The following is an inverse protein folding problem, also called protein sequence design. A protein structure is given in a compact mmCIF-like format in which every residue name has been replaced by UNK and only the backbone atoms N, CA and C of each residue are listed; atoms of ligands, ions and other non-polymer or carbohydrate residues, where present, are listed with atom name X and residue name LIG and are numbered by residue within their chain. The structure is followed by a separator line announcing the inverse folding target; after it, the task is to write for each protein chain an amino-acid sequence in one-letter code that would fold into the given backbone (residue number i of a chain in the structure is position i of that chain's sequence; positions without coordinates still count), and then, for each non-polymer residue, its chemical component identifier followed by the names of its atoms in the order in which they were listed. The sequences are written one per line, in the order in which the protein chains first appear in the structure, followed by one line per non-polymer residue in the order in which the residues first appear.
data_IF_188945352285
#
_entry.id   IF_188945352285
#
_cell.length_a   1.000
_cell.length_b   1.000
_cell.length_c   1.000
_cell.angle_alpha   90.00
_cell.angle_beta   90.00
_cell.angle_gamma   90.00
#
_symmetry.space_group_name_H-M   'P 1'
#
loop_
_entity.id
_entity.type
_entity.pdbx_description
1 polymer ?
#
# COMPACT_ATOMS: atom_id res chain seq x y z
N UNK A 1 -5.49 16.26 8.19
CA UNK A 1 -4.62 16.18 6.93
C UNK A 1 -5.10 17.12 5.99
N UNK A 2 -4.44 17.88 5.09
CA UNK A 2 -4.62 18.35 3.91
C UNK A 2 -5.38 17.46 2.95
N UNK A 3 -6.43 17.91 2.64
CA UNK A 3 -7.37 16.73 1.49
C UNK A 3 -6.21 16.33 0.47
N UNK A 4 -5.26 17.19 -0.32
CA UNK A 4 -4.18 17.08 -1.01
C UNK A 4 -3.26 15.59 -0.98
N UNK A 5 -3.17 15.45 0.20
CA UNK A 5 -1.93 14.63 0.82
C UNK A 5 -2.50 13.04 0.75
N UNK A 6 -3.96 13.04 1.21
CA UNK A 6 -4.89 11.99 0.97
C UNK A 6 -5.36 11.65 -0.34
N UNK A 7 -5.29 12.46 -1.41
CA UNK A 7 -5.67 12.66 -2.73
C UNK A 7 -4.46 11.83 -3.26
N UNK A 8 -3.50 12.19 -2.44
CA UNK A 8 -1.78 11.66 -3.30
C UNK A 8 -1.45 10.20 -3.11
N UNK A 9 -2.08 9.72 -1.36
CA UNK A 9 -2.32 8.87 -1.00
C UNK A 9 -2.30 8.09 -1.92
N UNK A 10 -3.69 7.75 -1.98
CA UNK A 10 -4.81 7.15 -3.02
C UNK A 10 -4.50 6.52 -3.80
N UNK A 11 -3.96 8.02 -5.13
CA UNK A 11 -3.40 7.57 -6.14
C UNK A 11 -2.27 6.96 -6.68
N UNK A 12 -0.80 7.49 -5.33
CA UNK A 12 -0.17 6.10 -5.12
C UNK A 12 -0.03 4.59 -5.30
N UNK A 13 -1.53 4.39 -4.20
CA UNK A 13 -1.64 3.47 -4.13
C UNK A 13 -2.47 2.60 -5.20
N UNK A 14 -3.44 3.37 -5.97
CA UNK A 14 -3.95 2.82 -7.32
C UNK A 14 -3.16 2.80 -8.47
N UNK A 15 -2.02 3.44 -8.08
CA UNK A 15 -1.14 3.31 -9.49
C UNK A 15 -0.52 2.22 -9.18
N UNK A 16 -0.36 1.58 -8.14
CA UNK A 16 0.83 0.37 -7.78
C UNK A 16 -0.08 -0.59 -8.18
N UNK A 17 -1.36 -0.63 -8.11
CA UNK A 17 -2.74 -1.71 -7.96
C UNK A 17 -2.53 -1.80 -9.57
N UNK A 18 -2.94 -0.62 -10.35
CA UNK A 18 -3.21 -0.67 -11.73
C UNK A 18 -1.59 -1.67 -12.38
N UNK A 19 -0.31 -1.39 -12.27
CA UNK A 19 0.71 -1.93 -12.45
C UNK A 19 0.50 -3.35 -12.53
N UNK A 20 0.16 -4.30 -11.33
CA UNK A 20 0.14 -6.01 -11.27
C UNK A 20 -0.98 -6.24 -12.03
N UNK A 21 -2.60 -5.15 -11.78
CA UNK A 21 -3.54 -5.85 -12.78
C UNK A 21 -3.02 -6.20 -14.37
N UNK A 22 -2.19 -5.09 -14.73
CA UNK A 22 -2.10 -4.81 -16.04
C UNK A 22 -1.66 -5.97 -16.14
N UNK A 23 -0.15 -5.92 -15.61
CA UNK A 23 0.81 -7.13 -15.42
C UNK A 23 0.02 -8.68 -15.90
N UNK A 24 -1.14 -8.73 -14.79
CA UNK A 24 -1.53 -9.90 -14.81
C UNK A 24 -2.30 -10.08 -15.67
N UNK A 25 -3.32 -9.17 -16.48
CA UNK A 25 -4.14 -9.04 -17.69
C UNK A 25 -3.15 -9.43 -18.98
N UNK A 26 -2.11 -9.03 -19.03
CA UNK A 26 -1.28 -9.42 -20.03
C UNK A 26 -0.61 -10.48 -20.06
N UNK A 27 -0.06 -11.41 -19.09
CA UNK A 27 -0.09 -11.97 -18.41
C UNK A 27 -0.88 -13.11 -19.27
N UNK A 28 -2.36 -13.19 -18.86
CA UNK A 28 -3.44 -14.07 -19.06
C UNK A 28 -4.16 -13.90 -20.79
N UNK A 29 -4.24 -12.58 -21.04
CA UNK A 29 -4.88 -12.54 -22.25
C UNK A 29 -3.78 -12.69 -23.36
N UNK A 30 -2.65 -12.22 -23.25
CA UNK A 30 -1.31 -11.75 -24.36
C UNK A 30 -1.54 -10.46 -24.27
N UNK A 31 -0.28 -9.98 -25.17
CA UNK A 31 -0.11 -8.98 -25.76
C UNK A 31 -0.86 -8.17 -26.77
N UNK A 32 -1.94 -7.34 -26.78
CA UNK A 32 -2.41 -7.10 -28.16
C UNK A 32 -1.81 -6.25 -29.21
N UNK A 33 -1.38 -6.71 -30.10
CA UNK A 33 -0.72 -5.91 -31.13
C UNK A 33 -1.48 -4.34 -31.78
N UNK A 34 -2.12 -4.44 -31.56
CA UNK A 34 -3.27 -2.87 -31.45
C UNK A 34 -3.22 -2.20 -30.45
N UNK A 35 -2.85 -2.41 -29.28
CA UNK A 35 -2.07 -1.54 -28.32
C UNK A 35 -0.66 -0.73 -28.30
N UNK A 36 0.26 -1.16 -29.45
CA UNK A 36 1.13 -0.49 -29.75
C UNK A 36 1.05 0.35 -30.77
N UNK A 37 0.22 0.90 -31.48
CA UNK A 37 -0.24 1.70 -32.31
C UNK A 37 -1.08 2.95 -32.21
N UNK A 38 -0.40 4.39 -33.42
CA UNK A 38 -1.24 5.63 -33.24
C UNK A 38 -1.96 6.31 -32.04
N UNK A 39 -2.84 5.40 -31.73
CA UNK A 39 -4.27 5.83 -31.20
C UNK A 39 -3.31 6.33 -29.40
N UNK A 40 -2.23 5.17 -28.63
CA UNK A 40 -1.75 5.86 -27.48
C UNK A 40 -0.81 7.12 -27.54
N UNK A 41 -0.26 7.46 -29.22
CA UNK A 41 0.48 8.33 -29.17
C UNK A 41 -0.21 9.98 -29.50
N UNK A 42 -1.71 9.83 -30.17
CA UNK A 42 -2.36 10.78 -30.40
C UNK A 42 -2.90 11.20 -29.36
N UNK A 43 -3.70 10.05 -28.57
CA UNK A 43 -4.31 10.66 -27.76
C UNK A 43 -4.00 10.79 -25.78
N UNK A 44 -3.09 11.14 -25.58
CA UNK A 44 -2.03 10.43 -24.31
C UNK A 44 -2.70 11.74 -23.23
N UNK A 45 -3.30 12.51 -23.86
CA UNK A 45 -4.37 13.26 -22.63
C UNK A 45 -5.73 13.02 -22.24
N UNK A 46 -6.40 11.78 -23.02
CA UNK A 46 -7.47 11.54 -22.37
C UNK A 46 -7.06 10.57 -21.94
N UNK A 47 -5.79 9.59 -22.19
CA UNK A 47 -5.37 8.64 -21.61
C UNK A 47 -5.02 8.62 -20.06
N UNK A 48 -4.66 9.73 -20.03
CA UNK A 48 -4.08 10.35 -18.72
C UNK A 48 -5.27 10.72 -17.87
N UNK A 49 -6.20 11.52 -18.69
CA UNK A 49 -7.73 11.53 -17.49
C UNK A 49 -8.05 10.16 -16.98
N UNK A 50 -8.09 9.17 -18.24
CA UNK A 50 -8.87 7.71 -17.82
C UNK A 50 -8.10 7.33 -17.02
N UNK A 51 -6.22 7.07 -17.09
CA UNK A 51 -5.48 6.92 -15.66
C UNK A 51 -5.51 7.16 -14.59
N UNK A 52 -5.61 8.46 -14.15
CA UNK A 52 -6.06 8.82 -13.18
C UNK A 52 -7.25 8.80 -12.56
N UNK A 53 -8.50 8.51 -12.89
CA UNK A 53 -9.50 8.17 -12.98
C UNK A 53 -9.60 6.78 -12.11
N UNK A 54 -9.44 6.14 -13.25
CA UNK A 54 -9.01 4.32 -12.73
C UNK A 54 -8.20 4.23 -11.82
N UNK A 55 -7.03 4.76 -11.14
CA UNK A 55 -5.96 4.91 -10.67
C UNK A 55 -6.31 5.35 -9.13
N UNK A 56 -7.35 6.51 -9.18
CA UNK A 56 -7.71 6.82 -8.12
C UNK A 56 -9.20 5.86 -7.29
N UNK A 57 -9.70 5.43 -8.31
CA UNK A 57 -10.82 4.00 -7.68
C UNK A 57 -10.49 3.02 -7.37
N UNK A 58 -9.28 2.53 -8.29
CA UNK A 58 -8.43 1.28 -7.79
C UNK A 58 -8.00 1.38 -6.20
N UNK A 59 -7.50 2.69 -5.82
CA UNK A 59 -6.58 3.54 -4.67
C UNK A 59 -7.42 2.81 -3.41
N UNK A 60 -9.16 3.23 -3.69
CA UNK A 60 -9.83 3.62 -2.65
C UNK A 60 -10.18 2.17 -2.38
N UNK A 61 -10.49 1.32 -3.03
CA UNK A 61 -10.69 -0.46 -3.18
C UNK A 61 -9.80 -0.85 -2.31
N UNK A 62 -8.70 -0.59 -2.81
CA UNK A 62 -7.33 -1.10 -2.70
C UNK A 62 -7.12 -1.06 -1.09
N UNK A 63 -7.27 0.64 -1.10
CA UNK A 63 -6.64 0.99 1.18
C UNK A 63 -7.78 -0.14 1.68
N UNK A 64 -8.73 -0.32 1.02
CA UNK A 64 -10.30 -0.58 1.96
C UNK A 64 -9.74 -2.51 2.30
N UNK A 65 -9.13 -3.19 1.37
CA UNK A 65 -8.88 -4.43 1.49
C UNK A 65 -7.45 -4.40 2.23
N UNK A 66 -6.53 -3.80 2.24
CA UNK A 66 -5.76 -3.66 2.81
C UNK A 66 -5.69 -3.41 4.21
N UNK A 67 -6.88 -2.36 4.52
CA UNK A 67 -7.19 -1.84 5.87
C UNK A 67 -7.77 -3.55 6.53
N UNK A 68 -8.88 -4.31 5.38
CA UNK A 68 -9.55 -5.38 6.31
C UNK A 68 -8.39 -6.34 6.98
N UNK A 69 -7.33 -6.73 5.89
CA UNK A 69 -6.31 -7.43 5.91
C UNK A 69 -5.35 -7.47 7.25
N UNK A 70 -5.19 -5.94 7.43
CA UNK A 70 -3.89 -5.80 8.41
C UNK A 70 -5.32 -5.07 10.17
N UNK A 71 -5.89 -5.24 10.02
CA UNK A 71 -7.41 -5.20 11.27
C UNK A 71 -6.92 -6.38 12.47
N UNK A 72 -6.80 -7.55 11.93
CA UNK A 72 -6.57 -8.63 13.01
C UNK A 72 -4.71 -7.96 13.92
N UNK A 73 -4.18 -7.57 12.61
CA UNK A 73 -2.43 -7.49 13.47
C UNK A 73 -2.49 -6.22 13.89
N UNK A 74 -3.60 -4.53 13.92
CA UNK A 74 -3.77 -3.83 14.79
C UNK A 74 -4.02 -4.34 16.26
N UNK A 75 -5.10 -4.73 15.80
CA UNK A 75 -6.11 -5.19 17.12
C UNK A 75 -5.04 -5.99 18.14
N UNK A 76 -4.34 -6.72 17.32
CA UNK A 76 -3.16 -7.85 18.41
C UNK A 76 -1.99 -6.41 18.83
N UNK A 77 -2.05 -5.30 18.36
CA UNK A 77 -0.66 -4.70 18.47
C UNK A 77 -1.46 -3.63 19.81
N UNK A 78 -2.41 -3.14 19.58
CA UNK A 78 -3.43 -2.34 20.34
C UNK A 78 -3.36 -2.81 21.39
N UNK A 79 -3.73 -4.23 21.86
CA UNK A 79 -4.10 -5.08 23.29
C UNK A 79 -3.16 -5.38 23.92
N UNK A 80 -1.32 -5.61 23.10
CA UNK A 80 -0.65 -5.72 23.74
C UNK A 80 0.40 -3.98 24.52
N UNK A 81 -0.22 -2.76 24.12
CA UNK A 81 0.40 -1.82 24.39
C UNK A 81 -0.64 -0.99 25.15
N UNK A 82 -1.73 -0.90 24.78
CA UNK A 82 -2.29 -0.01 25.43
C UNK A 82 -3.33 -0.62 26.43
N UNK A 83 -3.54 -2.18 26.16
CA UNK A 83 -4.72 -3.23 26.97
C UNK A 83 -5.49 -3.27 26.46
N UNK A 84 -6.40 -4.22 26.90
CA UNK A 84 -8.32 -3.64 26.35
C UNK A 84 -9.21 -2.52 27.31
N UNK A 85 -8.48 -1.51 27.74
CA UNK A 85 -8.72 -0.17 27.49
C UNK A 85 -10.38 0.11 26.98
N UNK A 86 -11.48 0.64 27.73
CA UNK A 86 -12.44 0.61 27.31
C UNK A 86 -12.76 1.91 26.04
N UNK A 87 -11.57 2.85 26.27
CA UNK A 87 -12.10 3.73 25.40
C UNK A 87 -11.46 3.68 23.84
N UNK A 88 -12.39 4.10 23.07
CA UNK A 88 -12.05 3.86 21.49
C UNK A 88 -10.48 4.39 21.12
N UNK A 89 -9.42 4.27 20.67
CA UNK A 89 -7.91 5.20 20.37
C UNK A 89 -8.12 5.56 20.01
N UNK A 90 -9.43 5.99 18.87
CA UNK A 90 -10.37 6.99 18.21
C UNK A 90 -10.48 8.32 19.03
N UNK A 91 -11.06 8.20 20.14
CA UNK A 91 -11.55 9.07 21.05
C UNK A 91 -10.41 9.68 21.78
N UNK A 92 -9.86 9.15 22.51
CA UNK A 92 -8.46 9.22 22.71
C UNK A 92 -7.51 9.96 21.98
N UNK A 93 -6.91 9.85 20.79
CA UNK A 93 -6.57 11.02 20.19
C UNK A 93 -7.47 12.06 19.33
N UNK A 94 -8.59 12.11 19.57
CA UNK A 94 -9.13 13.05 19.48
C UNK A 94 -9.56 14.14 20.52
N UNK A 95 -9.14 13.87 21.58
CA UNK A 95 -8.84 14.11 22.54
C UNK A 95 -7.83 14.86 23.02
N UNK A 96 -6.38 13.75 22.73
CA UNK A 96 -5.43 14.31 22.97
C UNK A 96 -5.01 15.82 21.69
N UNK A 97 -5.51 15.59 20.37
CA UNK A 97 -4.87 15.93 19.32
C UNK A 97 -6.08 17.98 19.28
N UNK A 98 -7.05 18.03 20.26
CA UNK A 98 -7.90 19.07 20.52
C UNK A 98 -7.16 19.82 21.13
N UNK A 99 -5.97 19.79 22.21
CA UNK A 99 -5.31 20.49 23.39
C UNK A 99 -4.04 20.89 22.61
N UNK A 100 -3.28 20.17 21.56
CA UNK A 100 -2.14 20.43 21.06
C UNK A 100 -1.87 20.26 19.29
N UNK A 101 -1.90 20.83 18.63
CA UNK A 101 -1.97 21.62 17.31
C UNK A 101 -0.28 20.22 16.52
N UNK A 102 1.08 20.00 17.81
CA UNK A 102 1.69 19.63 17.08
C UNK A 102 1.68 18.01 16.99
N UNK A 103 1.20 17.66 18.50
CA UNK A 103 0.32 16.29 18.21
C UNK A 103 -0.10 15.67 17.40
N UNK A 104 -1.11 16.58 17.06
CA UNK A 104 -2.44 16.37 16.06
C UNK A 104 -1.44 16.00 14.44
N UNK A 105 -0.89 16.74 13.94
CA UNK A 105 0.18 16.83 13.05
C UNK A 105 1.09 15.90 13.07
N UNK A 106 1.95 15.14 14.20
CA UNK A 106 2.45 14.14 14.20
C UNK A 106 1.77 12.78 13.88
N UNK A 107 0.35 13.07 13.95
CA UNK A 107 -0.48 11.53 14.23
C UNK A 107 -0.99 11.31 12.68
N UNK A 108 -1.20 12.62 12.25
CA UNK A 108 -1.61 12.47 10.78
C UNK A 108 -0.09 12.10 9.95
N UNK A 109 0.82 12.39 9.82
CA UNK A 109 2.63 12.30 9.56
C UNK A 109 2.12 10.54 9.99
N UNK A 110 2.09 9.69 11.05
CA UNK A 110 1.86 8.77 11.22
C UNK A 110 1.02 7.61 10.27
N UNK A 111 -0.52 8.47 10.50
CA UNK A 111 -1.32 7.57 9.82
C UNK A 111 -0.82 7.51 8.49
N UNK A 112 -0.91 8.32 7.32
CA UNK A 112 -0.20 8.45 6.40
C UNK A 112 0.24 7.24 5.86
N UNK A 113 1.91 7.35 7.02
CA UNK A 113 3.24 6.74 6.64
C UNK A 113 2.60 5.33 6.42
N UNK A 114 1.75 4.85 7.74
CA UNK A 114 1.11 3.26 8.18
C UNK A 114 0.54 3.03 6.66
N UNK A 115 -0.61 3.86 6.29
CA UNK A 115 -1.27 3.68 5.23
C UNK A 115 -0.56 3.15 4.20
N UNK A 116 0.38 4.14 3.43
CA UNK A 116 1.42 3.75 2.32
C UNK A 116 2.38 2.48 2.93
N UNK A 117 2.28 2.20 3.61
CA UNK A 117 3.21 0.95 3.87
C UNK A 117 2.76 -0.39 3.94
N UNK A 118 1.68 -0.20 4.57
CA UNK A 118 0.37 -1.34 4.40
C UNK A 118 0.37 -1.51 2.76
N UNK A 119 -0.21 -0.75 2.15
CA UNK A 119 -0.79 -0.86 0.69
C UNK A 119 0.25 -1.08 -0.20
N UNK A 120 1.84 -0.91 0.24
CA UNK A 120 2.69 -1.41 -0.49
C UNK A 120 2.96 -2.60 -0.31
N UNK A 121 2.92 -3.26 0.71
CA UNK A 121 2.82 -4.73 1.50
C UNK A 121 2.59 -5.35 0.62
N UNK A 122 1.05 -4.83 0.35
CA UNK A 122 0.01 -5.76 -0.35
C UNK A 122 0.02 -5.85 -1.53
N UNK A 123 0.41 -4.93 -2.17
CA UNK A 123 0.90 -4.34 -3.74
C UNK A 123 2.37 -4.92 -4.02
N UNK A 124 3.27 -5.06 -3.34
CA UNK A 124 4.60 -5.97 -3.59
C UNK A 124 4.10 -7.49 -3.92
N UNK A 125 3.31 -7.71 -3.04
CA UNK A 125 3.29 -9.24 -2.76
C UNK A 125 2.02 -9.79 -4.60
N UNK A 126 1.27 -8.70 -4.78
CA UNK A 126 0.68 -8.92 -5.84
C UNK A 126 1.55 -8.51 -7.14
N UNK A 127 2.41 -7.73 -7.33
CA UNK A 127 2.80 -7.76 -8.78
C UNK A 127 4.13 -8.46 -8.48
N UNK A 128 4.82 -9.31 -7.36
CA UNK A 128 5.47 -10.37 -7.57
C UNK A 128 4.62 -11.75 -8.10
N UNK A 129 3.02 -12.34 -8.00
CA UNK A 129 2.89 -13.05 -8.15
C UNK A 129 2.40 -12.37 -9.59
N UNK A 130 1.81 -11.60 -10.20
CA UNK A 130 1.94 -11.17 -11.33
C UNK A 130 2.56 -11.06 -12.40
N UNK A 131 4.12 -11.37 -12.09
CA UNK A 131 5.44 -10.89 -12.80
C UNK A 131 5.89 -12.49 -12.81
N UNK A 132 5.31 -13.28 -11.77
CA UNK A 132 6.35 -14.68 -12.16
C UNK A 132 4.96 -15.56 -13.38
N UNK A 133 3.49 -15.25 -13.02
CA UNK A 133 2.86 -15.47 -14.05
C UNK A 133 2.84 -14.95 -15.95
N UNK A 134 3.55 -13.85 -15.33
CA UNK A 134 3.78 -13.35 -16.95
C UNK A 134 5.13 -14.18 -17.43
N UNK A 135 6.27 -14.04 -16.61
CA UNK A 135 7.20 -14.61 -17.28
C UNK A 135 7.40 -16.52 -17.47
N UNK A 136 6.02 -17.39 -16.87
CA UNK A 136 5.85 -18.58 -16.63
C UNK A 136 5.01 -18.46 -18.16
N UNK A 137 4.13 -17.79 -18.46
CA UNK A 137 3.00 -17.65 -19.19
C UNK A 137 3.50 -16.54 -20.69
N UNK A 138 4.32 -16.19 -20.87
CA UNK A 138 4.61 -15.52 -22.24
C UNK A 138 6.32 -15.34 -22.48
N UNK A 139 7.16 -15.54 -21.31
CA UNK A 139 8.33 -15.81 -21.59
C UNK A 139 8.88 -17.52 -22.35
N UNK A 140 8.17 -18.11 -22.91
CA UNK A 140 8.16 -19.50 -23.42
C UNK A 140 9.57 -19.70 -24.22
N UNK A 141 9.28 -18.83 -25.23
CA UNK A 141 10.82 -18.51 -26.27
C UNK A 141 12.13 -18.07 -25.65
N UNK A 142 11.91 -17.92 -24.22
CA UNK A 142 13.52 -17.53 -23.51
C UNK A 142 13.78 -19.23 -23.45
N UNK A 143 15.04 -18.98 -23.72
CA UNK A 143 16.33 -20.23 -22.43
C UNK A 143 15.71 -20.56 -20.98
N UNK A 144 15.74 -21.73 -21.17
CA UNK A 144 15.30 -22.40 -19.49
C UNK A 144 15.90 -22.03 -18.36
N UNK A 145 17.10 -21.54 -19.08
CA UNK A 145 18.28 -21.22 -17.71
C UNK A 145 17.82 -19.15 -17.54
N UNK A 146 17.42 -18.49 -18.24
CA UNK A 146 17.24 -17.03 -18.22
C UNK A 146 16.09 -17.04 -17.44
N UNK A 147 14.86 -18.04 -18.17
CA UNK A 147 13.63 -17.70 -17.10
C UNK A 147 13.44 -17.89 -15.88
N UNK A 148 14.24 -19.33 -15.31
CA UNK A 148 14.86 -19.32 -13.61
C UNK A 148 15.30 -18.59 -13.49
N UNK A 149 16.41 -18.13 -13.46
CA UNK A 149 17.30 -16.84 -13.51
C UNK A 149 16.14 -15.58 -12.72
N UNK A 150 15.69 -15.18 -14.08
CA UNK A 150 15.26 -13.93 -13.81
C UNK A 150 13.38 -14.15 -12.32
N UNK A 151 12.82 -15.19 -12.73
CA UNK A 151 12.06 -16.13 -11.34
C UNK A 151 12.63 -15.50 -10.54
N UNK A 152 13.95 -16.03 -9.73
CA UNK A 152 14.73 -16.21 -8.63
C UNK A 152 15.19 -15.19 -8.49
N UNK A 153 15.21 -13.80 -9.53
CA UNK A 153 15.44 -12.44 -9.45
C UNK A 153 14.41 -11.88 -8.50
N UNK A 154 13.06 -11.88 -9.31
CA UNK A 154 11.91 -11.26 -8.98
C UNK A 154 11.55 -11.67 -7.51
N UNK A 155 11.78 -12.99 -7.27
CA UNK A 155 10.88 -13.64 -5.97
C UNK A 155 12.05 -12.56 -4.59
N UNK A 156 13.40 -12.66 -4.97
CA UNK A 156 14.58 -12.06 -3.84
C UNK A 156 13.86 -10.67 -3.68
N UNK A 157 13.93 -9.53 -5.00
CA UNK A 157 13.96 -8.78 -4.74
C UNK A 157 12.59 -8.36 -3.64
N UNK A 158 10.92 -8.87 -4.51
CA UNK A 158 9.64 -8.82 -3.81
C UNK A 158 10.53 -9.08 -2.37
N UNK A 159 10.55 -10.64 -2.26
CA UNK A 159 11.18 -10.74 -0.49
C UNK A 159 11.52 -9.60 0.09
N UNK A 160 12.74 -8.98 -0.53
CA UNK A 160 13.19 -7.79 0.44
C UNK A 160 12.63 -6.70 0.35
N UNK A 161 12.04 -6.27 -0.91
CA UNK A 161 10.64 -5.36 -0.24
C UNK A 161 9.67 -5.36 0.16
N UNK A 162 9.17 -6.63 0.24
CA UNK A 162 7.79 -7.51 1.75
C UNK A 162 8.71 -6.83 2.96
N UNK A 163 10.16 -6.97 2.65
CA UNK A 163 10.69 -7.08 4.26
C UNK A 163 10.48 -6.51 4.76
N UNK A 164 11.32 -5.15 4.10
CA UNK A 164 11.54 -3.76 4.44
C UNK A 164 10.20 -3.28 4.69
N UNK A 165 9.09 -3.34 3.98
CA UNK A 165 7.76 -2.76 4.13
C UNK A 165 7.18 -3.10 5.28
N UNK A 166 7.22 -4.34 5.54
CA UNK A 166 6.82 -5.22 6.93
C UNK A 166 7.54 -4.19 8.34
N UNK A 167 8.65 -4.36 8.23
CA UNK A 167 9.41 -3.83 9.36
C UNK A 167 9.12 -2.26 9.43
N UNK A 168 9.14 -1.56 8.40
CA UNK A 168 8.49 -0.16 8.53
C UNK A 168 7.21 0.43 9.23
N UNK A 169 6.06 -0.63 8.58
CA UNK A 169 4.41 -0.98 9.19
C UNK A 169 4.74 -0.83 10.37
N UNK A 170 5.60 -2.19 10.95
CA UNK A 170 5.06 -2.52 12.10
C UNK A 170 6.36 -1.33 13.22
N UNK A 171 7.28 -0.98 12.66
CA UNK A 171 8.34 -0.03 13.63
C UNK A 171 6.89 1.42 13.58
N UNK A 172 6.37 1.85 12.44
CA UNK A 172 5.52 2.70 12.62
C UNK A 172 4.73 3.06 13.72
N UNK A 173 4.09 1.45 13.29
CA UNK A 173 2.51 0.99 14.45
C UNK A 173 2.95 0.79 15.72
N UNK A 174 4.09 -0.18 16.15
CA UNK A 174 4.01 0.35 17.35
C UNK A 174 4.92 1.98 18.30
N UNK A 175 5.68 2.49 17.46
CA UNK A 175 5.80 4.11 17.75
C UNK A 175 4.81 4.82 18.09
N UNK A 176 3.63 4.68 16.76
CA UNK A 176 2.63 5.72 17.15
C UNK A 176 1.41 5.20 18.57
N UNK A 177 1.61 4.38 18.51
CA UNK A 177 1.17 2.87 19.51
C UNK A 177 1.47 3.70 20.98
N UNK A 178 2.71 3.57 21.29
CA UNK A 178 3.70 3.97 22.48
C UNK A 178 3.06 5.37 22.52
N UNK A 179 3.71 6.32 21.65
CA UNK A 179 3.06 7.64 21.61
C UNK A 179 1.69 8.15 22.04
N UNK A 180 0.87 7.08 21.79
CA UNK A 180 -0.73 7.31 22.67
C UNK A 180 -0.81 6.99 24.15
N UNK A 181 0.68 5.57 24.23
CA UNK A 181 0.07 5.21 25.68
C UNK A 181 1.00 6.31 26.45
N UNK A 182 2.12 6.93 26.56
CA UNK A 182 2.85 7.65 26.95
C UNK A 182 1.75 9.40 27.51
N UNK A 183 1.11 9.63 26.77
CA UNK A 183 -0.28 10.87 26.55
C UNK A 183 -0.99 10.13 27.68
N UNK A 184 -1.97 8.72 27.29
CA UNK A 184 -2.63 8.62 28.69
C UNK A 184 -1.78 8.52 29.89
N UNK A 185 -0.67 8.22 30.00
CA UNK A 185 -0.05 8.02 31.38
C UNK A 185 0.24 9.55 31.80
N UNK A 186 0.09 10.61 31.27
CA UNK A 186 0.89 11.59 31.69
C UNK A 186 -0.92 12.38 32.02
N UNK A 187 -1.87 12.06 31.39
CA UNK A 187 -3.44 12.62 31.88
C UNK A 187 -3.67 12.17 33.36
N UNK A 188 -3.39 11.13 33.78
CA UNK A 188 -3.60 10.33 34.66
C UNK A 188 -2.91 10.73 35.97
N UNK A 189 -2.09 11.87 35.97
CA UNK A 189 -1.48 12.05 36.82
C UNK A 189 -1.78 13.69 37.44
#
# INVERSE_FOLDING_TARGET
MPTTLLFVELLISGSQTLIWVIILSLAVLGVPDVVATTFMKNNQAILLVLYMSISYTFGILFDRLTDSIFSPLDKKYKSQIIGNNSKSTMLIRLEIAKDNEYLHTRFEYYRSRIRIARNFTINILMLSISLLLFVANRCNDWEKECKISISIYIVIVTFSLFSISLYSWTKLTKSQLKLTNDQIGNDNE
#
